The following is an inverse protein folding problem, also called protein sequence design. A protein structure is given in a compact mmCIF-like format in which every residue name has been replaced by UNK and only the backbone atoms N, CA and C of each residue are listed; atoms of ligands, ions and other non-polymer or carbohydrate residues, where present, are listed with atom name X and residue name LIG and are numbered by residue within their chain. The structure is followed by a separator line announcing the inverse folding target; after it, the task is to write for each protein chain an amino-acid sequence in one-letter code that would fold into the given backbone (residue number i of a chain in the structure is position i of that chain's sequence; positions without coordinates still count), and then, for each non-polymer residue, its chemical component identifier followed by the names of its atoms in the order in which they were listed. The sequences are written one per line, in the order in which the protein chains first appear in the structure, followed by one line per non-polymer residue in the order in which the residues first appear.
data_IF_256450660393
#
_entry.id   IF_256450660393
#
_cell.length_a   1.000
_cell.length_b   1.000
_cell.length_c   1.000
_cell.angle_alpha   90.00
_cell.angle_beta   90.00
_cell.angle_gamma   90.00
#
_symmetry.space_group_name_H-M   'P 1'
#
loop_
_entity.id
_entity.type
_entity.pdbx_description
1 polymer ?
#
# COMPACT_ATOMS: atom_id res chain seq x y z
N UNK A 1 -16.41 -11.73 -3.72
CA UNK A 1 -16.47 -10.84 -2.56
C UNK A 1 -14.96 -10.68 -1.85
N UNK A 2 -14.92 -9.03 -2.13
CA UNK A 2 -13.95 -8.38 -1.82
C UNK A 2 -12.64 -8.63 -0.40
N UNK A 3 -12.06 -9.40 -0.10
CA UNK A 3 -10.83 -9.40 1.58
C UNK A 3 -9.64 -7.89 1.47
N UNK A 4 -9.56 -7.73 2.64
CA UNK A 4 -8.32 -6.68 2.24
C UNK A 4 -7.85 -6.77 3.85
N UNK A 5 -6.19 -7.05 3.87
CA UNK A 5 -5.64 -7.12 4.93
C UNK A 5 -4.41 -6.09 4.70
N UNK A 6 -4.12 -5.27 6.46
CA UNK A 6 -2.99 -4.53 6.16
C UNK A 6 -2.20 -4.52 7.37
N UNK A 7 -0.90 -5.00 7.43
CA UNK A 7 -0.14 -5.42 8.00
C UNK A 7 1.37 -4.74 7.81
N UNK A 8 1.86 -4.07 9.33
CA UNK A 8 3.63 -3.59 9.10
C UNK A 8 4.13 -4.91 9.42
N UNK A 9 5.61 -4.64 8.35
CA UNK A 9 6.41 -5.46 8.19
C UNK A 9 7.96 -5.10 8.30
N UNK A 10 8.91 -5.26 9.22
CA UNK A 10 10.07 -4.96 9.19
C UNK A 10 11.43 -5.72 8.39
N UNK A 11 12.10 -5.30 7.70
CA UNK A 11 13.27 -5.68 6.69
C UNK A 11 14.51 -5.10 7.57
N UNK A 12 15.31 -6.20 7.84
CA UNK A 12 16.58 -5.90 8.42
C UNK A 12 17.17 -5.25 7.22
N UNK A 13 18.20 -4.18 7.05
CA UNK A 13 19.32 -4.11 6.06
C UNK A 13 20.90 -5.00 6.29
N UNK A 14 20.93 -5.01 5.29
CA UNK A 14 22.69 -5.75 5.40
C UNK A 14 23.51 -4.43 6.49
N UNK A 15 23.56 -3.03 5.95
CA UNK A 15 24.33 -2.50 6.63
C UNK A 15 23.49 -1.43 6.90
N UNK A 16 24.16 -0.88 8.34
CA UNK A 16 22.85 0.45 8.54
C UNK A 16 22.50 2.05 7.63
N UNK A 17 21.87 2.08 7.25
CA UNK A 17 21.27 2.99 6.40
C UNK A 17 21.68 4.36 6.64
N UNK A 18 22.31 5.45 6.65
CA UNK A 18 22.28 6.47 7.13
C UNK A 18 22.46 7.48 6.40
N UNK A 19 21.77 8.83 6.93
CA UNK A 19 21.71 9.89 6.26
C UNK A 19 21.42 11.15 7.06
N UNK A 20 21.89 12.72 7.27
CA UNK A 20 21.99 13.83 8.05
C UNK A 20 21.06 13.86 9.35
N UNK A 21 20.00 13.06 9.34
CA UNK A 21 18.79 12.71 9.94
C UNK A 21 18.60 11.69 10.70
N UNK A 22 19.62 11.03 10.84
CA UNK A 22 19.83 9.63 11.52
C UNK A 22 19.77 8.56 10.60
N UNK A 23 20.33 7.02 11.68
CA UNK A 23 20.29 6.05 11.10
C UNK A 23 19.45 4.98 11.22
N UNK A 24 19.11 4.26 10.24
CA UNK A 24 18.01 2.96 10.03
C UNK A 24 18.56 1.77 9.68
N UNK A 25 18.35 0.69 10.97
CA UNK A 25 19.32 -0.66 10.78
C UNK A 25 18.02 -1.84 10.29
N UNK A 26 16.24 -1.15 9.95
CA UNK A 26 15.41 -1.78 9.41
C UNK A 26 14.57 -0.81 8.44
N UNK A 27 14.01 -1.86 7.69
CA UNK A 27 12.60 -0.87 6.84
C UNK A 27 11.26 -1.64 7.44
N UNK A 28 10.81 -0.35 7.86
CA UNK A 28 9.59 -0.28 8.32
C UNK A 28 8.60 0.02 6.74
N UNK A 29 7.72 -0.95 6.46
CA UNK A 29 6.48 -0.89 5.52
C UNK A 29 5.43 -1.30 6.28
N UNK A 30 4.16 -0.95 5.21
CA UNK A 30 2.84 -1.54 5.80
C UNK A 30 2.74 -2.11 4.13
N UNK A 31 2.37 -3.59 4.51
CA UNK A 31 1.89 -4.06 3.48
C UNK A 31 0.26 -4.11 3.23
N UNK A 32 -0.41 -4.16 2.13
CA UNK A 32 -2.12 -3.86 1.89
C UNK A 32 -1.95 -5.39 0.45
N UNK A 33 -2.84 -6.14 1.13
CA UNK A 33 -3.02 -7.65 0.47
C UNK A 33 -4.92 -6.98 -0.28
N UNK A 34 -5.18 -7.01 -1.21
CA UNK A 34 -6.66 -7.20 -1.25
C UNK A 34 -6.76 -8.13 -2.50
N UNK A 35 -7.58 -9.39 -2.11
CA UNK A 35 -8.53 -10.43 -2.81
C UNK A 35 -9.13 -10.74 -3.21
N UNK A 36 -9.81 -10.60 -4.52
CA UNK A 36 -11.61 -10.51 -5.03
C UNK A 36 -11.55 -11.54 -6.42
N UNK A 37 -12.41 -12.51 -6.25
CA UNK A 37 -12.23 -14.14 -6.85
C UNK A 37 -11.44 -14.70 -7.01
N UNK A 38 -10.43 -14.55 -5.72
CA UNK A 38 -9.65 -15.89 -6.13
C UNK A 38 -8.13 -15.02 -6.73
N UNK A 39 -8.05 -14.06 -7.40
CA UNK A 39 -6.89 -13.19 -7.50
C UNK A 39 -6.51 -12.33 -6.19
N UNK A 40 -5.34 -12.28 -6.39
CA UNK A 40 -4.56 -11.45 -5.18
C UNK A 40 -3.80 -10.44 -5.60
N UNK A 41 -3.86 -8.98 -5.40
CA UNK A 41 -3.10 -7.85 -5.53
C UNK A 41 -2.38 -7.36 -4.21
N UNK A 42 -1.27 -7.54 -4.30
CA UNK A 42 -0.40 -6.87 -3.15
C UNK A 42 0.33 -5.26 -3.58
N UNK A 43 0.20 -4.42 -2.55
CA UNK A 43 1.26 -3.18 -2.47
C UNK A 43 1.63 -3.01 -1.22
N UNK A 44 2.53 -2.08 -1.16
CA UNK A 44 3.60 -1.44 -0.32
C UNK A 44 3.78 -0.19 0.02
N UNK A 45 3.82 0.35 1.27
CA UNK A 45 4.79 1.56 1.26
C UNK A 45 5.33 1.99 2.68
N UNK A 46 6.66 2.84 2.71
CA UNK A 46 7.27 3.48 3.67
C UNK A 46 6.64 4.51 4.38
N UNK A 47 5.96 4.18 5.71
CA UNK A 47 5.55 5.57 6.45
C UNK A 47 6.83 6.01 6.58
N UNK A 48 7.01 7.41 6.78
CA UNK A 48 7.79 8.75 6.68
C UNK A 48 7.38 9.89 7.88
N UNK A 49 8.13 9.46 8.59
CA UNK A 49 8.47 10.61 9.74
C UNK A 49 8.88 11.64 9.54
N UNK A 50 9.36 11.95 8.69
CA UNK A 50 9.42 13.69 7.76
C UNK A 50 8.28 14.02 8.00
N UNK A 51 7.30 13.30 7.23
CA UNK A 51 6.06 13.75 6.58
C UNK A 51 4.65 13.47 7.81
N UNK A 52 5.28 13.35 9.00
CA UNK A 52 4.55 13.14 10.27
C UNK A 52 3.71 11.76 9.97
N UNK A 53 3.53 10.64 9.13
CA UNK A 53 3.67 9.15 9.41
C UNK A 53 4.37 8.26 10.50
N UNK A 54 3.80 7.57 10.57
CA UNK A 54 3.95 6.11 11.34
C UNK A 54 3.21 4.96 10.59
N UNK A 55 4.02 3.71 11.09
CA UNK A 55 3.13 2.27 10.81
C UNK A 55 1.70 2.46 11.42
N UNK A 56 1.38 3.00 12.14
CA UNK A 56 0.09 2.95 13.29
C UNK A 56 -0.83 3.79 12.71
N UNK A 57 -0.32 5.10 12.56
CA UNK A 57 -1.16 6.18 11.44
C UNK A 57 -1.53 5.77 10.15
N UNK A 58 -0.97 5.40 9.43
CA UNK A 58 -0.88 4.09 8.02
C UNK A 58 -1.93 3.03 8.29
N UNK A 59 -1.85 2.01 9.14
CA UNK A 59 -2.97 1.29 9.37
C UNK A 59 -3.91 1.55 9.84
N UNK A 60 -4.33 2.78 10.67
CA UNK A 60 -5.58 3.43 11.02
C UNK A 60 -6.07 4.34 9.99
N UNK A 61 -5.36 4.72 8.64
CA UNK A 61 -5.99 5.47 7.41
C UNK A 61 -6.24 4.32 6.60
N UNK A 62 -5.62 3.54 6.79
CA UNK A 62 -6.55 2.02 5.51
C UNK A 62 -7.73 1.46 6.65
N UNK A 63 -7.64 1.46 7.72
CA UNK A 63 -8.44 0.83 8.37
C UNK A 63 -10.11 1.17 8.25
N UNK A 64 -10.18 3.27 8.17
CA UNK A 64 -11.17 3.91 7.83
C UNK A 64 -11.79 3.60 6.69
N UNK A 65 -10.90 3.01 5.62
CA UNK A 65 -11.44 2.66 4.52
C UNK A 65 -12.16 0.81 4.19
N UNK A 66 -11.48 0.48 5.32
CA UNK A 66 -12.33 -0.95 4.57
C UNK A 66 -13.63 -1.44 4.51
N UNK A 67 -14.17 -0.73 4.98
CA UNK A 67 -15.58 -1.23 4.67
C UNK A 67 -15.60 -0.70 2.99
N UNK A 68 -15.56 0.50 2.47
CA UNK A 68 -15.43 1.11 1.27
C UNK A 68 -14.49 -0.09 0.08
N UNK A 69 -13.40 -0.17 0.30
CA UNK A 69 -12.48 -1.33 -0.10
C UNK A 69 -13.22 -2.41 -0.24
N UNK A 70 -13.71 -3.20 0.45
CA UNK A 70 -14.34 -4.42 0.51
C UNK A 70 -15.96 -4.59 -0.01
N UNK A 71 -16.57 -3.11 -0.47
CA UNK A 71 -17.45 -2.93 -1.41
C UNK A 71 -16.78 -2.68 -2.85
N UNK A 72 -15.25 -2.74 -3.17
CA UNK A 72 -14.93 -2.74 -4.38
C UNK A 72 -14.75 -1.17 -4.78
N UNK A 73 -14.40 -0.09 -3.45
CA UNK A 73 -13.56 0.93 -4.45
C UNK A 73 -12.63 1.14 -5.17
N UNK A 74 -12.87 2.08 -6.21
CA UNK A 74 -11.73 1.92 -7.19
C UNK A 74 -10.30 3.05 -6.99
N UNK A 75 -9.34 3.18 -7.78
CA UNK A 75 -8.52 3.65 -7.72
C UNK A 75 -8.85 5.26 -8.11
N UNK A 76 -9.93 5.24 -8.54
CA UNK A 76 -10.01 6.89 -8.55
C UNK A 76 -10.67 7.34 -7.74
N UNK A 77 -12.11 6.22 -7.00
CA UNK A 77 -12.13 7.12 -5.57
C UNK A 77 -11.62 7.04 -4.65
N UNK A 78 -10.46 5.94 -4.45
CA UNK A 78 -9.29 6.19 -3.48
C UNK A 78 -8.30 7.46 -3.80
N UNK A 79 -8.22 8.40 -4.75
CA UNK A 79 -7.76 9.68 -4.88
C UNK A 79 -8.69 10.27 -4.36
N UNK A 80 -10.01 10.43 -4.50
CA UNK A 80 -10.83 11.71 -3.67
C UNK A 80 -11.11 11.16 -1.94
N UNK A 81 -10.90 10.05 -1.49
CA UNK A 81 -11.06 9.61 -0.39
C UNK A 81 -9.50 9.70 0.50
N UNK A 82 -8.27 9.64 -0.14
CA UNK A 82 -6.88 10.28 0.78
C UNK A 82 -6.34 10.97 -0.09
N UNK A 83 -5.39 11.76 1.07
CA UNK A 83 -4.54 12.52 0.20
C UNK A 83 -3.56 11.69 -0.30
N UNK A 84 -2.18 12.59 -0.38
CA UNK A 84 -1.12 11.82 -0.66
C UNK A 84 -0.23 11.24 0.43
N UNK A 85 0.08 9.89 0.29
CA UNK A 85 0.76 9.53 1.24
C UNK A 85 0.98 8.03 1.29
N UNK A 86 1.43 7.18 2.62
CA UNK A 86 1.67 5.99 2.31
C UNK A 86 0.78 5.07 1.84
N UNK A 87 -0.41 5.38 3.15
CA UNK A 87 -1.61 4.52 3.23
C UNK A 87 -2.17 4.46 1.29
N UNK A 88 -2.32 5.50 0.88
CA UNK A 88 -2.87 5.75 -0.36
C UNK A 88 -1.83 5.09 -1.56
N UNK A 89 -0.86 5.02 -1.52
CA UNK A 89 0.09 3.85 -1.46
C UNK A 89 -0.05 2.69 -1.68
N UNK A 90 0.19 2.55 -0.77
CA UNK A 90 -0.17 0.78 -0.55
C UNK A 90 -1.17 0.44 -1.27
N UNK A 91 -2.42 0.88 -0.67
CA UNK A 91 -3.67 0.47 -1.05
C UNK A 91 -3.64 0.61 -2.79
N UNK A 92 -3.52 1.98 -3.36
CA UNK A 92 -3.60 2.21 -4.99
C UNK A 92 -2.27 0.80 -5.48
N UNK A 93 -1.31 1.05 -5.01
CA UNK A 93 -0.61 -0.42 -5.38
C UNK A 93 -1.11 -1.64 -5.38
N UNK A 94 -1.72 -1.75 -4.37
CA UNK A 94 -2.41 -3.39 -4.59
C UNK A 94 -4.16 -3.16 -5.21
N UNK A 95 -4.47 -2.17 -5.38
CA UNK A 95 -5.82 -2.57 -6.87
C UNK A 95 -4.71 -2.55 -8.01
N UNK A 96 -3.49 -1.83 -8.41
CA UNK A 96 -3.12 -2.22 -10.15
C UNK A 96 -2.44 -3.40 -9.60
N UNK A 97 -1.94 -4.05 -8.98
CA UNK A 97 -1.19 -5.80 -8.56
C UNK A 97 -2.33 -6.49 -9.22
N UNK A 98 -3.73 -5.90 -8.23
CA UNK A 98 -5.47 -7.23 -8.36
C UNK A 98 -5.61 -6.88 -10.15
N UNK A 99 -5.63 -5.43 -10.53
CA UNK A 99 -6.09 -5.19 -11.82
C UNK A 99 -5.13 -5.96 -13.08
N UNK A 100 -3.80 -5.75 -12.81
CA UNK A 100 -2.37 -6.22 -13.55
C UNK A 100 -3.13 -7.92 -13.90
N UNK A 101 -3.13 -8.73 -12.78
CA UNK A 101 -3.54 -10.01 -12.24
C UNK A 101 -5.07 -10.77 -13.04
N UNK A 102 -5.91 -9.60 -12.50
CA UNK A 102 -7.37 -10.22 -12.92
C UNK A 102 -7.64 -9.79 -14.76
N UNK A 103 -6.52 -9.01 -15.25
CA UNK A 103 -6.61 -8.62 -16.97
C UNK A 103 -5.60 -9.54 -17.52
N UNK A 104 -4.40 -10.50 -16.65
CA UNK A 104 -3.56 -11.11 -17.85
C UNK A 104 -2.46 -9.94 -18.01
N UNK A 105 -2.52 -8.87 -17.71
CA UNK A 105 -1.67 -7.71 -18.85
C UNK A 105 -1.03 -7.42 -17.86
N UNK A 106 0.78 -6.92 -18.04
CA UNK A 106 1.71 -6.09 -16.97
C UNK A 106 0.91 -4.98 -16.61
N UNK A 107 1.96 -4.55 -15.69
CA UNK A 107 1.36 -3.13 -15.05
C UNK A 107 1.74 -2.22 -16.19
N UNK A 108 2.85 -1.60 -16.81
CA UNK A 108 3.39 -1.37 -17.96
C UNK A 108 2.50 -1.14 -19.09
N UNK A 109 1.40 -2.56 -19.02
CA UNK A 109 0.72 -2.23 -20.09
C UNK A 109 -0.57 -1.91 -20.28
N UNK A 110 -0.97 -1.71 -18.87
CA UNK A 110 -1.93 -1.32 -18.10
C UNK A 110 -2.03 -0.50 -17.83
N UNK A 111 -0.77 0.49 -17.46
CA UNK A 111 -0.82 1.93 -17.15
C UNK A 111 0.10 3.11 -18.43
N UNK A 112 0.26 2.53 -19.62
CA UNK A 112 0.63 2.93 -20.89
C UNK A 112 1.58 3.89 -21.02
N UNK A 113 2.18 3.31 -20.43
CA UNK A 113 3.80 4.12 -20.20
C UNK A 113 4.80 3.05 -20.65
#
# INVERSE_FOLDING_TARGET
MRTVKSYPEAWPLHTPFVIARGTRTEVKVVVVEIEEDGVKGVGEATPYARYGESEASVLAQIAALLPALQQGMTREALQQALPAGAARNAIDSALWDLASHQQQSSLWQLSGV
#
